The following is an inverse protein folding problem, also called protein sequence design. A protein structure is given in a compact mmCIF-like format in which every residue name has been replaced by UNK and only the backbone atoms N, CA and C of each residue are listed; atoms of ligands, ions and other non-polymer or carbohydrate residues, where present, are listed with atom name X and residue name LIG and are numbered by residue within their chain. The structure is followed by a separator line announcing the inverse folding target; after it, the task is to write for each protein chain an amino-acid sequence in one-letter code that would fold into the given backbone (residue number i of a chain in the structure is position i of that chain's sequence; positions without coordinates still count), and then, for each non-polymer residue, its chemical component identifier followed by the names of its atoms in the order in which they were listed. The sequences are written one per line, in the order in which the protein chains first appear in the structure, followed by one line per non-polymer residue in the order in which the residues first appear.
data_IF_794581642274
#
_entry.id   IF_794581642274
#
_cell.length_a   1.000
_cell.length_b   1.000
_cell.length_c   1.000
_cell.angle_alpha   90.00
_cell.angle_beta   90.00
_cell.angle_gamma   90.00
#
_symmetry.space_group_name_H-M   'P 1'
#
loop_
_entity.id
_entity.type
_entity.pdbx_description
1 polymer ?
#
# COMPACT_ATOMS: atom_id res chain seq x y z
N UNK A 1 -27.04 -1.79 25.07
CA UNK A 1 -26.25 -2.23 26.02
C UNK A 1 -24.82 -1.78 24.86
N UNK A 2 -23.86 -1.29 25.18
CA UNK A 2 -22.42 -0.87 24.01
C UNK A 2 -21.79 -1.90 24.79
N UNK A 3 -21.21 -2.56 24.55
CA UNK A 3 -19.77 -3.64 25.02
C UNK A 3 -18.63 -2.94 24.18
N UNK A 4 -17.62 -2.57 25.18
CA UNK A 4 -16.36 -2.70 25.12
C UNK A 4 -15.53 -2.83 23.60
N UNK A 5 -15.03 -2.02 22.69
CA UNK A 5 -14.92 -2.58 21.53
C UNK A 5 -13.61 -1.63 21.23
N UNK A 6 -12.64 -1.92 19.95
CA UNK A 6 -12.08 -0.19 19.57
C UNK A 6 -12.19 0.65 19.76
N UNK A 7 -13.14 1.46 19.73
CA UNK A 7 -13.55 2.65 19.93
C UNK A 7 -13.68 3.05 21.13
N UNK A 8 -13.91 2.06 22.23
CA UNK A 8 -14.94 2.71 23.10
C UNK A 8 -14.11 1.64 24.17
N UNK A 9 -13.95 2.37 26.02
CA UNK A 9 -13.50 1.52 26.91
C UNK A 9 -14.11 1.83 28.37
N UNK A 10 -14.35 1.30 29.00
CA UNK A 10 -15.22 1.22 30.56
C UNK A 10 -13.56 1.36 31.51
N UNK A 11 -14.10 1.93 32.63
CA UNK A 11 -13.44 2.24 33.81
C UNK A 11 -14.00 2.35 35.39
N UNK A 12 -14.34 1.45 36.08
CA UNK A 12 -15.38 1.70 36.97
C UNK A 12 -14.53 3.07 38.33
N UNK A 13 -13.44 2.61 38.08
CA UNK A 13 -12.57 4.28 39.00
C UNK A 13 -11.40 4.62 38.10
N UNK A 14 -10.40 5.40 38.72
CA UNK A 14 -9.20 6.03 37.63
C UNK A 14 -8.22 5.43 38.42
N UNK A 15 -7.60 4.56 37.86
CA UNK A 15 -5.81 3.67 37.71
C UNK A 15 -4.92 4.32 36.70
N UNK A 16 -3.89 3.69 37.26
CA UNK A 16 -2.92 4.77 36.44
C UNK A 16 -2.73 3.66 35.05
N UNK A 17 -3.92 2.52 34.95
CA UNK A 17 -3.64 1.81 33.49
C UNK A 17 -4.47 2.77 32.04
N UNK A 18 -5.40 4.14 32.96
CA UNK A 18 -6.04 5.32 31.89
C UNK A 18 -4.82 5.56 30.94
N UNK A 19 -4.03 5.73 31.58
CA UNK A 19 -2.82 6.37 30.74
C UNK A 19 -2.19 5.02 29.57
N UNK A 20 -2.28 4.04 29.47
CA UNK A 20 -2.13 3.04 28.44
C UNK A 20 -3.40 3.01 27.84
N UNK A 21 -4.62 3.02 27.84
CA UNK A 21 -5.89 4.06 26.84
C UNK A 21 -5.99 4.55 26.39
N UNK A 22 -5.07 5.96 26.83
CA UNK A 22 -4.92 6.92 26.23
C UNK A 22 -4.14 7.03 24.90
N UNK A 23 -3.03 6.73 25.67
CA UNK A 23 -1.59 6.19 24.41
C UNK A 23 -2.36 5.28 23.52
N UNK A 24 -2.70 4.14 23.65
CA UNK A 24 -3.35 2.91 22.56
C UNK A 24 -4.62 3.69 21.63
N UNK A 25 -5.15 4.63 22.22
CA UNK A 25 -6.13 5.30 21.47
C UNK A 25 -5.20 6.67 20.48
N UNK A 26 -5.02 7.40 21.40
CA UNK A 26 -3.91 8.11 20.11
C UNK A 26 -2.98 7.69 19.13
N UNK A 27 -2.40 6.41 19.50
CA UNK A 27 -1.53 5.65 18.60
C UNK A 27 -2.53 5.24 17.58
N UNK A 28 -4.04 4.97 17.42
CA UNK A 28 -4.63 4.13 16.34
C UNK A 28 -5.75 5.66 16.23
N UNK A 29 -6.92 5.09 15.68
CA UNK A 29 -7.92 5.87 15.53
C UNK A 29 -8.77 6.55 16.10
N UNK A 30 -8.30 6.66 17.27
CA UNK A 30 -9.14 6.97 18.95
C UNK A 30 -10.04 6.77 19.31
N UNK A 31 -10.79 7.10 20.30
CA UNK A 31 -11.98 6.34 20.98
C UNK A 31 -12.59 7.42 21.89
N UNK A 32 -13.36 6.47 22.75
CA UNK A 32 -13.96 7.44 23.66
C UNK A 32 -13.79 6.58 25.15
N UNK A 33 -13.18 6.93 26.29
CA UNK A 33 -12.93 6.11 27.71
C UNK A 33 -14.16 7.11 28.94
N UNK A 34 -14.75 5.74 29.37
CA UNK A 34 -15.48 6.42 30.56
C UNK A 34 -15.32 6.01 31.87
N UNK A 35 -14.79 6.51 32.64
CA UNK A 35 -14.34 6.60 34.23
C UNK A 35 -15.96 6.41 35.16
N UNK A 36 -16.57 5.97 35.59
CA UNK A 36 -17.28 6.04 36.62
C UNK A 36 -18.56 4.50 35.79
N UNK A 37 -18.17 4.12 34.98
CA UNK A 37 -19.03 2.56 34.40
C UNK A 37 -17.88 1.12 34.38
N UNK A 38 -18.27 0.47 34.98
CA UNK A 38 -17.95 -0.91 35.35
C UNK A 38 -17.90 -2.01 33.79
N UNK A 39 -17.57 -2.73 33.67
CA UNK A 39 -17.24 -3.48 32.19
C UNK A 39 -18.41 -4.48 31.81
N UNK A 40 -19.30 -4.29 32.48
CA UNK A 40 -20.87 -4.69 32.24
C UNK A 40 -21.46 -3.70 31.85
N UNK A 41 -21.05 -2.24 31.76
CA UNK A 41 -21.64 -1.49 31.19
C UNK A 41 -22.61 -0.38 32.49
N UNK A 42 -22.44 -0.92 33.14
CA UNK A 42 -23.89 -0.26 34.57
C UNK A 42 -22.76 1.18 35.02
N UNK A 43 -23.61 1.74 35.39
CA UNK A 43 -23.03 3.53 35.83
C UNK A 43 -23.04 3.01 37.12
N UNK A 44 -21.71 3.17 37.80
CA UNK A 44 -21.51 3.13 39.53
C UNK A 44 -21.06 5.13 39.77
N UNK A 45 -20.76 5.30 39.31
CA UNK A 45 -20.79 7.12 39.15
C UNK A 45 -19.42 7.13 39.84
N UNK A 46 -18.23 8.43 40.68
CA UNK A 46 -17.34 8.55 41.03
C UNK A 46 -17.79 9.15 42.08
N UNK A 47 -16.82 9.03 43.42
CA UNK A 47 -17.39 9.49 44.63
C UNK A 47 -16.99 11.13 44.40
N UNK A 48 -15.38 11.35 44.47
CA UNK A 48 -14.69 12.44 44.07
C UNK A 48 -14.44 13.07 43.13
N UNK A 49 -15.51 13.78 42.67
CA UNK A 49 -15.50 13.83 40.92
C UNK A 49 -14.51 15.05 40.66
N UNK A 50 -14.47 15.95 41.31
CA UNK A 50 -13.47 17.03 41.13
C UNK A 50 -11.60 16.49 41.60
N UNK A 51 -11.57 16.54 42.05
CA UNK A 51 -10.09 15.35 42.63
C UNK A 51 -10.08 15.20 41.52
N UNK A 52 -10.93 13.75 41.58
CA UNK A 52 -10.56 12.93 40.11
C UNK A 52 -10.08 13.41 38.92
N UNK A 53 -10.94 14.24 38.49
CA UNK A 53 -10.78 15.37 37.09
C UNK A 53 -9.67 15.86 37.21
N UNK A 54 -9.47 16.78 38.25
CA UNK A 54 -7.79 16.93 38.48
C UNK A 54 -6.93 16.05 38.20
N UNK A 55 -6.85 15.14 39.25
CA UNK A 55 -5.64 14.14 38.98
C UNK A 55 -5.90 13.45 37.51
N UNK A 56 -7.06 12.81 37.07
CA UNK A 56 -6.87 12.53 35.44
C UNK A 56 -6.11 13.33 34.70
N UNK A 57 -6.49 15.09 34.69
CA UNK A 57 -6.05 15.89 33.03
C UNK A 57 -4.51 16.17 33.66
N UNK A 58 -3.91 16.43 34.86
CA UNK A 58 -2.73 16.41 34.89
C UNK A 58 -1.75 15.09 35.11
N UNK A 59 -2.48 14.31 35.44
CA UNK A 59 -2.04 12.51 35.10
C UNK A 59 -1.43 12.51 33.70
N UNK A 60 -3.01 12.62 32.97
CA UNK A 60 -2.38 12.39 31.30
C UNK A 60 -1.29 13.35 30.74
N UNK A 61 -1.29 15.08 31.02
CA UNK A 61 -0.22 15.36 30.61
C UNK A 61 1.43 15.18 30.92
N UNK A 62 1.11 15.07 32.28
CA UNK A 62 2.72 14.42 32.91
C UNK A 62 3.26 13.01 32.83
N UNK A 63 2.31 12.34 32.14
CA UNK A 63 2.35 10.80 32.48
C UNK A 63 3.11 10.89 30.56
N UNK A 64 2.30 11.01 29.67
CA UNK A 64 2.59 10.71 28.54
C UNK A 64 3.59 12.07 27.62
N UNK A 65 4.08 11.02 26.53
CA UNK A 65 4.81 12.00 25.69
C UNK A 65 4.65 11.07 24.13
N UNK A 66 4.66 12.25 22.88
CA UNK A 66 4.62 13.92 23.00
C UNK A 66 3.67 14.06 23.47
N UNK A 67 3.49 15.62 24.27
CA UNK A 67 2.66 16.00 24.82
C UNK A 67 1.21 16.20 23.67
N UNK A 68 0.02 15.18 24.62
CA UNK A 68 -1.35 14.77 23.99
C UNK A 68 -2.37 15.32 24.06
N UNK A 69 -2.37 16.42 25.23
CA UNK A 69 -3.59 17.48 25.47
C UNK A 69 -4.25 17.76 24.28
N UNK A 70 -3.89 18.41 23.23
CA UNK A 70 -4.64 18.90 22.20
C UNK A 70 -5.41 17.44 21.67
N UNK A 71 -5.09 16.48 21.61
CA UNK A 71 -5.97 15.21 21.45
C UNK A 71 -6.65 15.14 22.20
N UNK A 72 -6.87 15.17 23.79
CA UNK A 72 -7.67 14.81 24.47
C UNK A 72 -9.03 16.14 24.86
N UNK A 73 -10.08 15.81 25.22
CA UNK A 73 -10.75 16.27 25.46
C UNK A 73 -12.10 15.66 26.78
N UNK A 74 -12.12 16.54 28.11
CA UNK A 74 -12.67 15.90 28.91
C UNK A 74 -14.31 15.88 29.32
N UNK A 75 -15.33 15.29 29.47
CA UNK A 75 -16.89 15.80 29.81
C UNK A 75 -16.85 15.55 30.70
N UNK A 76 -17.93 16.27 32.11
CA UNK A 76 -18.06 15.40 33.07
C UNK A 76 -20.05 15.61 32.45
N UNK A 77 -20.51 14.07 33.29
CA UNK A 77 -22.04 14.25 32.87
C UNK A 77 -22.81 13.98 34.15
N UNK A 78 -23.92 14.35 34.41
CA UNK A 78 -24.96 14.36 35.56
C UNK A 78 -24.82 13.30 36.06
N UNK A 79 -24.53 12.09 35.68
CA UNK A 79 -24.19 11.06 36.54
C UNK A 79 -23.37 10.69 37.15
N UNK A 80 -22.25 11.50 37.40
CA UNK A 80 -20.76 11.57 37.69
C UNK A 80 -19.80 10.63 37.31
N UNK A 81 -19.84 10.39 35.55
CA UNK A 81 -18.86 9.51 34.85
C UNK A 81 -17.82 10.87 34.02
N UNK A 82 -17.15 10.30 34.61
CA UNK A 82 -15.98 11.38 32.97
C UNK A 82 -15.82 10.52 31.95
N UNK A 83 -16.01 11.10 30.94
CA UNK A 83 -16.04 10.95 29.47
C UNK A 83 -15.04 11.57 28.80
N UNK A 84 -13.67 10.47 28.20
CA UNK A 84 -12.83 11.30 28.49
C UNK A 84 -12.57 10.85 26.52
N UNK A 85 -12.80 12.06 25.82
CA UNK A 85 -12.49 11.71 24.04
C UNK A 85 -11.37 11.93 23.61
N UNK A 86 -10.45 10.74 22.88
CA UNK A 86 -9.16 10.62 22.52
C UNK A 86 -9.35 10.97 20.92
N UNK A 87 -8.71 12.16 20.56
CA UNK A 87 -8.90 11.80 18.95
C UNK A 87 -7.29 10.97 18.70
N UNK A 88 -7.39 10.54 17.31
CA UNK A 88 -5.97 10.36 17.01
C UNK A 88 -5.02 11.29 16.55
N UNK A 89 -3.51 10.65 17.22
CA UNK A 89 -2.11 11.41 17.43
C UNK A 89 -1.36 11.85 16.20
N UNK A 90 -0.92 13.53 15.70
CA UNK A 90 -0.06 13.31 14.85
C UNK A 90 1.21 12.85 15.08
N UNK A 91 1.98 13.15 16.40
CA UNK A 91 3.35 12.63 16.63
C UNK A 91 3.31 11.39 16.98
N UNK A 92 3.05 10.00 16.47
CA UNK A 92 2.94 9.18 16.93
C UNK A 92 4.85 8.78 16.64
N UNK A 93 5.10 7.66 17.68
CA UNK A 93 4.37 6.92 18.91
C UNK A 93 4.26 7.85 20.18
N UNK A 94 2.80 7.99 20.34
CA UNK A 94 3.00 8.28 22.16
C UNK A 94 3.14 7.05 22.70
N UNK A 95 4.02 7.72 23.98
CA UNK A 95 4.37 6.40 24.90
C UNK A 95 4.42 6.82 26.71
N UNK A 96 4.44 6.03 27.13
CA UNK A 96 4.08 6.30 28.45
C UNK A 96 5.90 6.85 29.17
N UNK A 97 6.07 8.43 29.60
CA UNK A 97 7.35 8.77 29.61
C UNK A 97 8.10 8.06 30.76
N UNK A 98 7.82 7.70 31.74
CA UNK A 98 8.14 6.55 33.10
C UNK A 98 9.06 5.52 32.35
N UNK A 99 8.62 5.20 30.97
CA UNK A 99 8.97 3.37 30.04
C UNK A 99 9.75 4.22 28.88
N UNK A 100 9.30 5.14 28.33
CA UNK A 100 10.08 5.62 27.53
C UNK A 100 9.78 4.99 26.32
N UNK A 101 10.48 5.36 24.69
CA UNK A 101 10.27 4.82 23.46
C UNK A 101 10.92 3.79 23.05
N UNK A 102 9.68 2.43 23.97
CA UNK A 102 10.00 1.10 24.02
C UNK A 102 8.72 0.31 23.95
N UNK A 103 8.57 -1.17 23.39
CA UNK A 103 7.28 -1.98 23.70
C UNK A 103 6.69 -1.62 24.69
N UNK A 104 7.68 -1.47 25.79
CA UNK A 104 7.27 -1.48 27.34
C UNK A 104 6.26 -0.17 27.25
N UNK A 105 6.22 0.97 26.92
CA UNK A 105 6.17 2.27 26.77
C UNK A 105 5.11 2.49 25.89
N UNK A 106 5.13 2.27 24.49
CA UNK A 106 4.08 2.19 23.41
C UNK A 106 2.95 1.54 23.41
N UNK A 107 1.61 1.79 23.73
CA UNK A 107 0.69 0.42 23.24
C UNK A 107 -0.40 0.93 21.95
N UNK A 108 -1.15 0.49 21.72
CA UNK A 108 -2.02 0.38 20.45
C UNK A 108 -3.07 -0.70 20.72
N UNK A 109 -4.95 -0.04 19.91
CA UNK A 109 -5.38 -0.79 19.84
C UNK A 109 -5.72 -2.06 19.72
N UNK A 110 -5.66 -3.08 19.71
CA UNK A 110 -6.47 -4.76 18.97
C UNK A 110 -7.38 -5.12 19.50
N UNK A 111 -8.61 -4.86 18.70
CA UNK A 111 -10.17 -4.89 18.93
C UNK A 111 -10.36 -4.32 20.32
N UNK A 112 -10.57 -4.70 21.15
CA UNK A 112 -11.44 -4.01 22.20
C UNK A 112 -10.26 -4.94 23.76
N UNK A 113 -8.78 -4.43 23.18
CA UNK A 113 -7.59 -4.34 24.49
C UNK A 113 -6.51 -3.27 23.97
N UNK A 114 -6.12 -2.73 25.11
CA UNK A 114 -4.99 -1.99 24.42
C UNK A 114 -3.40 -3.08 24.65
N UNK A 115 -2.59 -3.18 23.70
CA UNK A 115 -1.14 -4.31 23.73
C UNK A 115 -0.11 -3.02 23.37
N UNK A 116 0.89 -3.79 24.14
CA UNK A 116 2.24 -3.07 24.04
C UNK A 116 2.50 -3.47 22.24
N UNK A 117 2.85 -2.31 21.84
CA UNK A 117 3.44 -2.39 20.36
C UNK A 117 4.58 -3.15 20.20
N UNK A 118 5.07 -3.57 18.63
CA UNK A 118 6.13 -4.07 18.41
C UNK A 118 6.81 -3.09 18.24
N UNK A 119 8.43 -4.09 18.53
CA UNK A 119 9.52 -2.88 17.54
C UNK A 119 9.10 -2.52 16.50
N UNK A 120 8.46 -3.26 15.09
CA UNK A 120 8.41 -2.89 14.25
C UNK A 120 7.22 -2.17 14.07
N UNK A 121 6.02 -2.08 14.93
CA UNK A 121 5.09 -0.90 14.67
C UNK A 121 5.75 0.01 15.20
N UNK A 122 6.23 0.62 16.21
CA UNK A 122 7.11 1.70 16.51
C UNK A 122 7.80 2.23 15.67
N UNK A 123 8.72 1.49 14.92
CA UNK A 123 9.53 2.15 13.65
C UNK A 123 8.79 2.72 12.80
N UNK A 124 7.58 2.33 12.59
CA UNK A 124 6.85 2.30 11.37
C UNK A 124 5.95 3.52 12.00
N UNK A 125 5.50 3.75 13.20
CA UNK A 125 5.10 5.12 13.98
C UNK A 125 5.50 6.17 13.47
N UNK A 126 7.66 5.99 13.78
CA UNK A 126 7.98 6.73 13.35
C UNK A 126 8.16 7.09 12.46
N UNK A 127 8.28 6.46 11.41
CA UNK A 127 8.39 6.83 9.85
C UNK A 127 7.42 7.65 9.19
N UNK A 128 5.82 7.45 10.20
CA UNK A 128 4.44 7.75 9.50
C UNK A 128 4.43 9.29 10.01
N UNK A 129 5.48 9.38 11.31
CA UNK A 129 4.83 10.91 12.32
C UNK A 129 5.70 11.92 11.91
N UNK A 130 7.53 11.32 11.87
CA UNK A 130 8.32 12.21 12.09
C UNK A 130 8.78 12.88 10.36
N UNK A 131 8.01 12.61 9.64
CA UNK A 131 8.55 12.49 8.30
C UNK A 131 9.92 12.59 7.96
N UNK A 132 10.44 11.31 8.52
CA UNK A 132 11.54 10.95 8.07
C UNK A 132 11.64 10.21 6.78
N UNK A 133 12.26 11.18 6.23
CA UNK A 133 12.20 11.16 4.38
C UNK A 133 13.20 10.05 4.55
N UNK A 134 13.24 8.93 4.17
CA UNK A 134 14.26 7.90 4.26
C UNK A 134 15.46 8.84 3.22
N UNK A 135 15.08 9.78 1.98
CA UNK A 135 16.25 10.07 1.31
C UNK A 135 16.53 11.33 1.65
N UNK A 136 16.57 11.66 3.21
CA UNK A 136 16.85 13.20 3.96
C UNK A 136 17.84 12.66 4.77
N UNK A 137 18.25 11.33 5.34
CA UNK A 137 18.68 10.97 6.46
C UNK A 137 20.33 10.79 5.94
N UNK A 138 21.04 11.20 7.08
CA UNK A 138 22.21 10.86 6.63
C UNK A 138 22.46 9.46 6.09
N UNK A 139 23.57 9.39 5.21
CA UNK A 139 24.03 7.64 5.29
C UNK A 139 24.85 7.20 5.79
N UNK A 140 25.64 5.98 6.02
CA UNK A 140 26.33 5.54 6.81
C UNK A 140 27.87 5.46 5.62
N UNK A 141 27.51 5.20 4.60
CA UNK A 141 28.65 5.26 3.79
C UNK A 141 28.86 7.08 3.29
N UNK A 142 30.36 7.66 3.50
CA UNK A 142 30.19 8.52 2.90
C UNK A 142 31.39 8.95 1.74
N UNK A 143 31.95 8.24 1.58
CA UNK A 143 32.81 7.82 0.63
C UNK A 143 31.84 7.73 -0.70
N UNK A 144 31.23 8.78 -1.53
CA UNK A 144 30.40 8.25 -2.56
C UNK A 144 30.93 9.46 -3.65
N UNK A 145 31.29 8.67 -4.91
CA UNK A 145 31.37 8.91 -6.62
C UNK A 145 30.06 8.91 -6.90
N UNK A 146 29.97 10.39 -8.37
CA UNK A 146 29.10 10.45 -8.79
C UNK A 146 29.09 10.68 -10.13
N UNK A 147 29.95 9.48 -11.16
CA UNK A 147 30.47 9.70 -12.64
C UNK A 147 29.22 9.25 -13.40
N UNK A 148 28.14 8.74 -12.97
CA UNK A 148 27.00 8.25 -13.32
C UNK A 148 26.05 9.23 -13.37
N UNK A 149 25.78 9.60 -12.51
CA UNK A 149 25.25 10.87 -12.22
C UNK A 149 25.69 12.45 -12.96
N UNK A 150 26.77 12.32 -12.82
CA UNK A 150 27.41 13.75 -13.35
C UNK A 150 26.83 13.50 -15.28
N UNK A 151 27.67 12.18 -15.35
CA UNK A 151 27.29 12.11 -16.96
C UNK A 151 25.48 12.45 -17.17
N UNK A 152 24.37 11.64 -16.50
CA UNK A 152 23.04 12.22 -16.35
C UNK A 152 22.80 13.65 -16.62
N UNK A 153 23.06 14.46 -15.65
CA UNK A 153 23.23 15.31 -15.77
C UNK A 153 23.60 16.72 -16.68
N UNK A 154 24.81 15.96 -16.92
CA UNK A 154 25.21 16.87 -18.11
C UNK A 154 24.36 16.45 -20.00
N UNK A 155 24.13 15.17 -19.71
CA UNK A 155 23.38 15.20 -20.76
C UNK A 155 21.94 16.26 -20.87
N UNK A 156 21.06 16.19 -19.53
CA UNK A 156 20.24 17.06 -19.53
C UNK A 156 20.12 18.44 -19.29
N UNK A 157 21.67 18.72 -19.32
CA UNK A 157 22.46 20.37 -19.29
C UNK A 157 21.99 20.75 -18.13
N UNK A 158 21.58 20.51 -16.87
CA UNK A 158 21.66 20.30 -16.02
C UNK A 158 23.03 20.48 -15.08
N UNK A 159 23.23 21.54 -14.09
CA UNK A 159 24.79 21.62 -13.62
C UNK A 159 24.57 20.71 -12.27
N UNK A 160 25.76 20.02 -11.78
CA UNK A 160 25.91 18.80 -11.38
C UNK A 160 27.48 19.38 -10.55
N UNK A 161 27.48 20.77 -9.81
CA UNK A 161 28.81 20.76 -9.06
C UNK A 161 28.74 20.76 -7.60
N UNK A 162 29.52 20.82 -6.77
CA UNK A 162 29.73 20.45 -5.52
C UNK A 162 29.29 21.23 -4.65
N UNK A 163 29.24 22.94 -5.08
CA UNK A 163 28.17 23.88 -4.85
C UNK A 163 26.73 23.59 -4.31
N UNK A 164 26.41 22.36 -5.59
CA UNK A 164 25.05 22.35 -5.65
C UNK A 164 24.77 21.28 -4.82
N UNK A 165 25.28 20.39 -3.79
CA UNK A 165 25.13 19.40 -3.75
C UNK A 165 23.65 19.67 -2.21
N UNK A 166 24.07 20.53 -1.83
CA UNK A 166 22.79 20.94 -0.35
C UNK A 166 22.00 21.57 -1.34
N UNK A 167 21.77 22.34 -2.35
CA UNK A 167 20.38 22.20 -3.21
C UNK A 167 19.77 21.36 -3.97
N UNK A 168 20.56 20.47 -3.93
CA UNK A 168 19.97 19.29 -4.58
C UNK A 168 19.86 17.72 -3.59
N UNK A 169 19.99 18.08 -2.35
CA UNK A 169 19.58 17.39 -0.86
C UNK A 169 20.13 16.35 -0.96
N UNK A 170 21.73 16.34 -1.54
CA UNK A 170 22.81 15.23 -1.42
C UNK A 170 23.32 15.51 -0.10
N UNK A 171 24.05 16.50 0.38
CA UNK A 171 24.57 17.03 1.45
C UNK A 171 23.76 17.90 2.21
N UNK A 172 23.34 17.22 3.67
CA UNK A 172 23.08 17.85 4.72
C UNK A 172 23.61 19.40 5.14
N UNK A 173 22.58 20.67 5.79
CA UNK A 173 22.89 21.91 5.26
C UNK A 173 23.65 21.88 6.71
N UNK A 174 23.38 20.94 7.91
CA UNK A 174 23.70 21.44 9.51
C UNK A 174 25.11 20.67 9.08
N UNK A 175 25.37 19.49 9.03
CA UNK A 175 26.37 18.92 9.47
C UNK A 175 27.36 18.55 7.73
N UNK A 176 27.40 18.94 6.61
CA UNK A 176 27.74 18.82 5.74
C UNK A 176 27.71 17.51 4.89
N UNK A 177 27.33 15.98 5.63
CA UNK A 177 27.33 14.86 5.22
C UNK A 177 26.46 14.41 4.47
N UNK A 178 26.85 13.74 3.47
CA UNK A 178 25.97 12.83 2.56
C UNK A 178 24.84 12.32 3.31
N UNK A 179 23.52 12.69 1.93
CA UNK A 179 22.31 11.79 2.50
C UNK A 179 22.01 10.53 2.03
N UNK A 180 21.11 9.97 2.07
CA UNK A 180 20.27 8.54 1.33
C UNK A 180 20.23 8.96 0.44
N UNK A 181 19.66 10.22 -0.18
CA UNK A 181 19.61 10.62 -1.46
C UNK A 181 20.91 10.34 -2.54
N UNK A 182 21.81 11.15 -1.91
CA UNK A 182 23.27 11.07 -2.61
C UNK A 182 23.97 9.47 -2.33
N UNK A 183 23.57 8.60 -1.64
CA UNK A 183 23.92 7.46 -1.73
C UNK A 183 22.90 6.72 -3.15
N UNK A 184 21.82 7.02 -3.37
CA UNK A 184 20.42 6.32 -4.26
C UNK A 184 21.51 6.83 -5.68
N UNK A 185 22.22 8.20 -5.81
CA UNK A 185 22.55 8.84 -6.64
C UNK A 185 23.98 8.22 -7.54
N UNK A 186 24.65 7.83 -5.83
CA UNK A 186 26.17 7.89 -5.92
C UNK A 186 26.53 6.54 -7.24
N UNK A 187 27.68 5.93 -7.15
CA UNK A 187 27.87 4.77 -7.82
C UNK A 187 27.88 3.70 -7.61
N UNK A 188 28.31 3.85 -5.64
CA UNK A 188 28.05 2.77 -5.07
C UNK A 188 26.16 2.39 -4.20
N UNK A 189 25.89 2.95 -4.81
CA UNK A 189 24.21 2.62 -4.64
C UNK A 189 24.01 1.34 -4.79
N UNK A 190 23.71 0.96 -3.37
CA UNK A 190 23.24 -1.00 -3.54
C UNK A 190 22.24 -1.46 -3.28
N UNK A 191 20.96 -0.27 -4.06
CA UNK A 191 19.76 -0.99 -4.41
C UNK A 191 20.10 -1.37 -6.11
N UNK A 192 19.11 -2.30 -6.22
CA UNK A 192 19.52 -2.80 -7.64
C UNK A 192 17.75 -2.88 -8.35
N UNK A 193 17.67 -3.09 -9.56
CA UNK A 193 16.27 -3.28 -10.37
C UNK A 193 16.78 -4.55 -11.10
N UNK A 194 16.05 -5.29 -11.22
CA UNK A 194 16.34 -6.99 -11.40
C UNK A 194 15.00 -7.59 -12.45
N UNK A 195 15.07 -7.70 -13.75
CA UNK A 195 14.46 -7.87 -14.56
C UNK A 195 14.74 -9.54 -15.28
N UNK A 196 13.34 -10.51 -15.42
CA UNK A 196 13.67 -11.41 -15.41
C UNK A 196 12.51 -11.91 -17.24
N UNK A 197 12.47 -12.42 -17.63
CA UNK A 197 12.55 -13.07 -19.01
C UNK A 197 11.81 -14.36 -18.66
N UNK A 198 10.42 -14.85 -18.97
CA UNK A 198 9.74 -16.11 -18.67
C UNK A 198 9.18 -16.77 -20.18
N UNK A 199 9.36 -17.68 -19.89
CA UNK A 199 8.90 -18.45 -20.95
C UNK A 199 7.13 -19.22 -20.91
N UNK A 200 6.69 -18.85 -19.64
CA UNK A 200 5.88 -19.01 -19.16
C UNK A 200 4.54 -18.10 -18.37
N UNK A 201 3.27 -18.11 -18.65
CA UNK A 201 2.39 -17.12 -17.69
C UNK A 201 2.40 -17.03 -16.45
N UNK A 202 3.21 -18.46 -16.01
CA UNK A 202 3.08 -18.36 -14.15
C UNK A 202 4.91 -18.24 -13.76
N UNK A 203 5.50 -17.42 -14.68
CA UNK A 203 6.82 -17.15 -14.49
C UNK A 203 7.81 -17.86 -13.48
N UNK A 204 7.19 -19.35 -13.61
CA UNK A 204 8.59 -20.18 -13.35
C UNK A 204 9.55 -20.61 -14.45
N UNK A 205 9.20 -20.67 -15.43
CA UNK A 205 10.63 -20.91 -16.22
C UNK A 205 11.02 -19.74 -17.10
N UNK A 206 12.60 -19.74 -16.79
CA UNK A 206 13.42 -18.55 -17.11
C UNK A 206 13.86 -18.76 -18.34
N UNK A 207 13.96 -17.23 -18.79
CA UNK A 207 14.29 -17.56 -20.36
C UNK A 207 15.66 -16.76 -20.23
N UNK A 208 16.00 -15.23 -19.56
CA UNK A 208 16.80 -14.72 -19.80
C UNK A 208 16.51 -14.25 -18.11
N UNK A 209 17.72 -13.28 -17.63
CA UNK A 209 17.97 -12.35 -16.61
C UNK A 209 18.46 -11.71 -16.51
N UNK A 210 18.57 -10.21 -15.97
CA UNK A 210 19.59 -9.33 -15.83
C UNK A 210 19.18 -8.53 -14.14
N UNK A 211 20.65 -7.97 -13.80
CA UNK A 211 20.65 -7.25 -12.35
C UNK A 211 21.24 -6.04 -12.63
N UNK A 212 20.73 -4.99 -12.57
CA UNK A 212 21.31 -3.78 -12.96
C UNK A 212 21.68 -2.74 -11.62
N UNK A 213 22.78 -2.68 -10.95
CA UNK A 213 23.68 -2.20 -10.08
C UNK A 213 23.83 -0.47 -10.21
N UNK A 214 24.68 0.13 -9.39
CA UNK A 214 25.22 1.28 -9.41
C UNK A 214 24.14 2.79 -9.17
N UNK A 215 24.54 3.63 -9.65
CA UNK A 215 23.42 4.62 -9.60
C UNK A 215 21.75 4.88 -10.19
N UNK A 216 21.12 5.39 -9.43
CA UNK A 216 19.56 5.05 -9.87
C UNK A 216 19.28 5.48 -11.62
N UNK A 217 20.46 6.54 -11.83
CA UNK A 217 20.35 6.92 -13.09
C UNK A 217 20.39 5.72 -14.03
N UNK A 218 21.92 4.82 -13.54
CA UNK A 218 22.48 3.44 -14.91
C UNK A 218 21.38 2.68 -14.21
N UNK A 219 20.86 2.67 -13.40
CA UNK A 219 19.64 1.41 -13.36
C UNK A 219 18.57 1.72 -14.42
N UNK A 220 18.23 3.16 -14.46
CA UNK A 220 17.25 3.54 -15.30
C UNK A 220 17.93 3.14 -16.52
N UNK A 221 19.09 3.63 -17.12
CA UNK A 221 19.12 3.65 -18.19
C UNK A 221 19.43 2.31 -19.29
N UNK A 222 20.26 0.99 -18.25
CA UNK A 222 20.17 -0.24 -18.60
C UNK A 222 18.84 -0.67 -18.33
N UNK A 223 18.31 -0.87 -17.19
CA UNK A 223 16.45 -1.18 -17.69
C UNK A 223 16.07 -1.02 -19.17
N UNK A 224 15.61 0.76 -19.09
CA UNK A 224 15.14 1.17 -20.04
C UNK A 224 15.21 0.22 -21.74
N UNK A 225 16.83 0.20 -21.68
CA UNK A 225 17.61 -0.46 -23.02
C UNK A 225 17.52 -1.78 -22.78
N UNK A 226 17.80 -2.94 -21.82
CA UNK A 226 17.14 -4.52 -21.76
C UNK A 226 15.62 -4.42 -22.40
N UNK A 227 14.77 -3.68 -21.89
CA UNK A 227 13.24 -3.82 -21.67
C UNK A 227 13.28 -3.36 -22.90
N UNK A 228 13.37 -2.99 -23.71
CA UNK A 228 13.59 -2.48 -25.36
C UNK A 228 13.58 -3.49 -26.13
N UNK A 229 15.14 -4.68 -25.84
CA UNK A 229 14.98 -5.24 -26.83
C UNK A 229 14.27 -6.52 -26.41
N UNK A 230 13.34 -6.62 -25.23
CA UNK A 230 12.61 -7.54 -25.14
C UNK A 230 11.49 -6.87 -25.79
N UNK A 231 10.85 -5.86 -26.14
CA UNK A 231 9.89 -5.32 -26.59
C UNK A 231 9.97 -5.78 -28.25
N UNK A 232 8.79 -7.03 -28.38
CA UNK A 232 8.97 -7.24 -30.03
C UNK A 232 8.14 -6.15 -30.85
N UNK A 233 8.21 -6.31 -32.04
CA UNK A 233 7.46 -5.41 -33.20
C UNK A 233 6.90 -6.28 -34.00
N UNK A 234 5.69 -6.82 -34.47
CA UNK A 234 4.38 -7.51 -35.04
C UNK A 234 4.67 -6.76 -36.33
N UNK A 235 4.83 -7.33 -37.43
CA UNK A 235 4.60 -6.81 -38.62
C UNK A 235 3.63 -7.57 -39.47
N UNK A 236 2.72 -6.89 -39.83
CA UNK A 236 1.39 -7.69 -40.70
C UNK A 236 1.15 -6.52 -41.94
N UNK A 237 1.31 -6.98 -43.21
CA UNK A 237 0.75 -6.70 -44.34
C UNK A 237 -0.55 -6.85 -44.54
N UNK A 238 -1.07 -6.05 -44.92
CA UNK A 238 -2.76 -5.74 -45.38
C UNK A 238 -2.65 -5.46 -46.68
N UNK A 239 -2.84 -5.93 -47.80
CA UNK A 239 -2.90 -5.27 -49.03
C UNK A 239 -1.45 -5.01 -49.51
N UNK A 240 -1.30 -3.58 -49.85
CA UNK A 240 0.33 -3.12 -49.59
C UNK A 240 0.82 -2.19 -48.48
N UNK A 241 -0.06 -2.67 -47.69
CA UNK A 241 0.49 -1.49 -46.15
C UNK A 241 0.84 -2.26 -45.54
N UNK A 242 1.99 -2.26 -45.05
CA UNK A 242 2.47 -2.73 -44.03
C UNK A 242 2.23 -2.07 -42.49
N UNK A 243 1.89 -2.54 -41.38
CA UNK A 243 1.59 -2.30 -40.10
C UNK A 243 2.88 -2.77 -39.37
N UNK A 244 3.59 -1.70 -38.63
CA UNK A 244 4.33 -2.22 -37.39
C UNK A 244 3.59 -1.87 -36.27
N UNK A 245 3.74 -2.83 -35.40
CA UNK A 245 2.53 -2.87 -33.64
C UNK A 245 3.97 -3.56 -32.85
N UNK A 246 4.08 -2.30 -32.04
CA UNK A 246 5.15 -3.52 -30.77
C UNK A 246 4.31 -3.94 -29.65
N UNK A 247 4.38 -4.89 -28.60
CA UNK A 247 4.16 -5.50 -27.99
C UNK A 247 3.42 -4.83 -26.59
N UNK A 248 4.54 -3.52 -26.44
CA UNK A 248 4.03 -3.04 -25.79
C UNK A 248 4.33 -0.99 -26.13
N UNK A 249 4.10 -0.45 -25.78
CA UNK A 249 4.52 0.85 -25.60
C UNK A 249 5.05 1.74 -25.06
N UNK A 250 6.39 2.40 -25.77
CA UNK A 250 7.54 2.45 -25.17
C UNK A 250 7.68 3.14 -23.97
N UNK A 251 6.54 4.20 -24.17
CA UNK A 251 6.28 5.43 -23.12
C UNK A 251 5.38 4.84 -21.82
N UNK A 252 4.73 3.75 -22.23
CA UNK A 252 4.27 2.87 -20.68
C UNK A 252 5.31 2.26 -20.23
N UNK A 253 6.14 1.82 -21.29
CA UNK A 253 7.47 0.93 -19.77
C UNK A 253 8.23 1.76 -19.44
N UNK A 254 8.31 2.90 -20.49
CA UNK A 254 9.41 3.77 -19.48
C UNK A 254 8.54 4.78 -18.42
N UNK A 255 7.07 4.66 -18.03
CA UNK A 255 6.17 5.70 -17.13
C UNK A 255 6.19 4.29 -15.81
N UNK A 256 6.10 3.70 -16.42
CA UNK A 256 5.84 2.34 -15.02
C UNK A 256 7.15 2.33 -15.12
N UNK A 257 8.60 2.60 -14.84
CA UNK A 257 9.95 2.04 -14.66
C UNK A 257 10.17 3.22 -13.95
N UNK A 258 9.76 4.45 -14.67
CA UNK A 258 9.76 5.68 -13.70
C UNK A 258 9.34 5.82 -12.29
N UNK A 259 7.65 5.15 -12.36
CA UNK A 259 6.88 5.12 -10.95
C UNK A 259 7.81 4.00 -10.11
N UNK A 260 8.43 2.82 -10.34
CA UNK A 260 8.60 2.03 -9.65
C UNK A 260 9.97 2.66 -9.04
N UNK A 261 10.99 3.43 -9.77
CA UNK A 261 12.19 3.99 -9.06
C UNK A 261 11.54 5.08 -8.33
N UNK A 262 10.88 6.19 -8.88
CA UNK A 262 10.71 7.20 -7.87
C UNK A 262 9.65 7.14 -6.44
N UNK A 263 8.52 6.03 -6.74
CA UNK A 263 8.47 5.70 -5.54
C UNK A 263 8.37 4.28 -4.79
N UNK A 264 9.34 3.62 -5.08
CA UNK A 264 10.10 2.37 -4.01
C UNK A 264 10.28 3.35 -2.65
N UNK A 265 10.27 2.73 -1.26
CA UNK A 265 10.56 2.81 -0.19
C UNK A 265 12.23 2.32 -0.22
N UNK A 266 13.06 3.13 -0.10
CA UNK A 266 14.34 2.66 -0.03
C UNK A 266 14.69 2.05 1.00
N UNK A 267 13.90 2.15 2.12
CA UNK A 267 14.30 1.95 3.63
C UNK A 267 14.17 0.43 3.40
N UNK A 268 13.59 -0.23 2.37
CA UNK A 268 13.90 -1.77 2.26
C UNK A 268 14.89 -2.52 1.19
N UNK A 269 15.80 -3.25 1.87
CA UNK A 269 16.87 -3.64 1.05
C UNK A 269 16.77 -4.55 -0.30
N UNK A 270 15.09 -4.90 -0.58
CA UNK A 270 15.35 -5.48 -1.90
C UNK A 270 14.79 -4.89 -2.91
N UNK A 271 14.98 -5.77 -3.96
CA UNK A 271 15.30 -4.95 -5.52
C UNK A 271 13.59 -4.76 -6.27
N UNK A 272 13.78 -3.92 -6.56
CA UNK A 272 12.79 -3.43 -8.43
C UNK A 272 12.81 -4.74 -8.76
N UNK A 273 11.77 -5.57 -8.97
CA UNK A 273 11.12 -6.41 -9.73
C UNK A 273 10.82 -6.44 -11.21
N UNK A 274 11.33 -6.81 -12.29
CA UNK A 274 10.02 -6.45 -13.43
C UNK A 274 10.20 -7.70 -14.18
N UNK A 275 8.90 -8.62 -14.46
CA UNK A 275 8.95 -9.43 -14.71
C UNK A 275 7.85 -9.45 -16.10
N UNK A 276 8.50 -10.20 -17.33
CA UNK A 276 8.50 -10.11 -18.36
C UNK A 276 8.15 -11.67 -18.96
N UNK A 277 6.81 -11.73 -19.87
CA UNK A 277 6.43 -12.98 -20.39
C UNK A 277 5.73 -12.89 -21.56
N UNK A 278 4.84 -13.26 -22.75
CA UNK A 278 4.73 -13.44 -23.89
C UNK A 278 3.26 -12.56 -23.34
N UNK A 279 2.56 -13.05 -22.40
CA UNK A 279 1.69 -11.77 -22.56
C UNK A 279 1.17 -10.27 -21.83
N UNK A 280 2.59 -10.47 -20.59
CA UNK A 280 2.01 -9.01 -20.00
C UNK A 280 3.40 -8.49 -19.72
N UNK A 281 3.91 -7.50 -19.00
CA UNK A 281 5.54 -6.74 -18.50
C UNK A 281 4.37 -6.57 -17.10
N UNK A 282 5.12 -7.15 -15.93
CA UNK A 282 5.07 -6.73 -14.29
C UNK A 282 5.92 -5.74 -14.10
N UNK A 283 5.95 -4.30 -13.30
CA UNK A 283 6.74 -3.63 -12.49
C UNK A 283 6.44 -3.78 -11.40
N UNK A 284 7.26 -4.02 -9.94
CA UNK A 284 7.01 -4.84 -8.76
C UNK A 284 8.34 -3.26 -8.11
N UNK A 285 7.40 -2.56 -7.52
CA UNK A 285 8.43 -2.31 -6.37
C UNK A 285 7.78 -2.30 -4.68
N UNK A 286 8.85 -2.20 -3.67
CA UNK A 286 8.62 -2.26 -2.56
C UNK A 286 8.18 -0.77 -1.99
N UNK A 287 6.82 -0.96 -0.99
CA UNK A 287 6.24 0.25 -0.56
C UNK A 287 5.14 0.19 -1.07
N UNK A 288 3.76 0.03 -0.29
CA UNK A 288 2.64 0.42 -0.67
C UNK A 288 2.37 2.02 -0.90
N UNK A 289 0.96 2.17 -1.25
CA UNK A 289 0.80 3.83 -1.06
C UNK A 289 0.81 4.10 0.15
N UNK A 290 1.32 5.65 -0.29
CA UNK A 290 1.35 6.33 1.56
C UNK A 290 -0.28 6.63 1.84
N UNK A 291 -0.08 6.87 3.43
CA UNK A 291 -1.26 6.34 3.94
C UNK A 291 -2.16 7.86 3.64
N UNK A 292 -3.72 7.33 3.75
CA UNK A 292 -4.78 8.36 2.80
C UNK A 292 -4.86 8.19 1.56
N UNK A 293 -4.33 7.61 0.77
CA UNK A 293 -4.05 6.93 -0.89
C UNK A 293 -4.68 5.53 -1.10
N UNK A 294 -5.93 5.83 -2.12
CA UNK A 294 -6.03 4.86 -2.87
C UNK A 294 -5.34 4.55 -4.52
N UNK A 295 -5.58 2.96 -5.01
CA UNK A 295 -5.69 3.42 -6.23
C UNK A 295 -6.51 4.30 -7.13
N UNK A 296 -7.96 4.49 -6.58
CA UNK A 296 -9.03 5.20 -7.31
C UNK A 296 -8.05 6.14 -7.36
N UNK A 297 -7.75 7.32 -6.40
CA UNK A 297 -7.04 8.35 -6.21
C UNK A 297 -5.48 8.16 -7.11
N UNK A 298 -4.58 7.65 -7.40
CA UNK A 298 -3.85 7.12 -8.46
C UNK A 298 -4.61 7.49 -9.57
N UNK A 299 -5.66 6.51 -9.78
CA UNK A 299 -6.04 6.98 -11.36
C UNK A 299 -6.79 8.22 -11.75
N UNK A 300 -6.90 9.12 -10.65
CA UNK A 300 -7.43 10.53 -10.89
C UNK A 300 -6.29 11.09 -10.92
N UNK A 301 -5.25 10.89 -11.11
CA UNK A 301 -4.19 11.63 -11.25
C UNK A 301 -3.65 12.29 -9.68
N UNK A 302 -3.88 11.82 -8.69
CA UNK A 302 -3.91 12.43 -7.51
C UNK A 302 -2.03 11.74 -7.45
N UNK A 303 -1.26 12.47 -7.68
CA UNK A 303 0.79 12.09 -7.07
C UNK A 303 1.36 12.47 -5.96
N UNK A 304 1.46 11.92 -5.22
CA UNK A 304 2.14 11.80 -4.01
C UNK A 304 3.83 11.43 -3.83
N UNK A 305 4.54 11.66 -4.58
CA UNK A 305 5.84 10.99 -4.45
C UNK A 305 6.34 10.31 -3.10
N UNK A 306 6.92 9.63 -2.43
CA UNK A 306 7.45 8.82 -0.96
C UNK A 306 8.60 9.69 -1.43
N UNK A 307 9.44 9.10 -2.43
CA UNK A 307 10.89 10.29 -2.48
C UNK A 307 10.61 11.34 -3.02
N UNK A 308 10.39 12.57 -2.25
CA UNK A 308 9.89 14.05 -2.99
C UNK A 308 11.41 14.34 -3.72
N UNK A 309 12.67 13.88 -2.97
CA UNK A 309 13.81 14.92 -3.38
C UNK A 309 14.39 14.46 -4.49
N UNK A 310 14.48 13.30 -4.92
CA UNK A 310 14.45 12.20 -5.81
C UNK A 310 13.69 12.59 -7.00
N UNK A 311 12.07 12.59 -6.88
CA UNK A 311 11.48 13.19 -7.41
C UNK A 311 11.53 14.66 -8.63
N UNK A 312 11.89 15.69 -7.48
CA UNK A 312 12.62 17.27 -7.83
C UNK A 312 13.35 17.05 -8.78
N UNK A 313 14.66 16.14 -8.76
CA UNK A 313 15.66 16.04 -9.34
C UNK A 313 15.45 15.28 -10.93
N UNK A 314 14.61 14.06 -11.23
CA UNK A 314 14.23 13.64 -11.74
C UNK A 314 13.12 14.43 -12.63
N UNK A 315 12.43 15.56 -12.31
CA UNK A 315 11.44 16.27 -12.77
C UNK A 315 12.88 17.51 -13.45
N UNK A 316 13.96 17.85 -12.49
CA UNK A 316 14.72 19.13 -13.51
C UNK A 316 15.75 18.38 -14.35
N UNK A 317 15.62 17.25 -15.02
CA UNK A 317 16.24 16.28 -15.88
C UNK A 317 15.11 16.10 -16.90
N UNK A 318 13.95 16.76 -16.74
CA UNK A 318 12.93 16.35 -17.38
C UNK A 318 12.66 14.42 -17.80
N UNK A 319 13.03 14.21 -16.92
CA UNK A 319 12.72 12.72 -16.83
C UNK A 319 11.17 12.34 -16.38
N UNK A 320 10.64 13.47 -15.22
CA UNK A 320 8.96 13.22 -14.80
C UNK A 320 8.35 14.45 -15.01
N UNK A 321 6.95 13.94 -15.36
CA UNK A 321 6.61 15.62 -15.07
C UNK A 321 5.52 15.57 -13.37
N UNK A 322 5.70 16.56 -13.08
CA UNK A 322 4.56 17.01 -11.99
C UNK A 322 3.07 16.93 -11.54
N UNK A 323 2.66 16.70 -12.29
CA UNK A 323 1.20 16.53 -12.59
C UNK A 323 0.27 15.44 -12.55
N UNK A 324 1.00 14.56 -11.98
CA UNK A 324 0.04 13.01 -11.54
C UNK A 324 -0.13 12.36 -13.10
N UNK A 325 0.43 13.14 -14.20
CA UNK A 325 -0.14 12.53 -15.64
C UNK A 325 0.54 11.10 -16.11
N UNK A 326 1.51 10.39 -15.33
CA UNK A 326 2.03 9.33 -15.65
C UNK A 326 1.21 7.85 -15.52
N UNK A 327 0.81 7.85 -14.60
CA UNK A 327 -0.17 6.37 -14.80
C UNK A 327 -1.08 6.90 -15.82
N UNK A 328 -1.73 8.15 -15.81
CA UNK A 328 -3.24 8.76 -16.98
C UNK A 328 -2.91 8.23 -18.33
N UNK A 329 -1.46 8.69 -18.52
CA UNK A 329 -0.60 7.95 -19.67
C UNK A 329 -0.91 6.79 -20.40
N UNK A 330 -0.40 5.76 -19.33
CA UNK A 330 -0.30 4.19 -19.05
C UNK A 330 -1.63 4.10 -20.01
N UNK A 331 -2.89 4.58 -19.33
CA UNK A 331 -4.32 3.49 -19.76
C UNK A 331 -4.39 4.20 -21.16
N UNK A 332 -4.20 5.40 -21.30
CA UNK A 332 -4.62 6.43 -22.58
C UNK A 332 -4.24 5.17 -23.48
N UNK A 333 -2.36 4.92 -23.18
CA UNK A 333 -1.60 4.64 -24.36
C UNK A 333 -2.71 2.96 -25.12
N UNK A 334 -2.89 2.72 -23.98
CA UNK A 334 -4.15 1.44 -23.74
C UNK A 334 -5.28 1.54 -24.50
N UNK A 335 -6.11 2.58 -24.90
CA UNK A 335 -6.98 3.41 -24.68
C UNK A 335 -7.96 1.66 -25.61
N UNK A 336 -7.39 1.74 -27.21
CA UNK A 336 -7.59 0.85 -28.19
C UNK A 336 -7.55 -0.72 -27.90
N UNK A 337 -6.82 -1.04 -26.48
CA UNK A 337 -6.61 -2.87 -26.02
C UNK A 337 -7.58 -3.03 -25.85
N UNK A 338 -7.81 -4.23 -25.65
CA UNK A 338 -9.13 -5.00 -25.31
C UNK A 338 -8.72 -5.52 -23.79
N UNK A 339 -7.64 -5.48 -23.60
CA UNK A 339 -7.50 -5.71 -22.38
C UNK A 339 -6.32 -4.65 -21.44
N UNK A 340 -6.81 -3.93 -20.60
CA UNK A 340 -6.69 -2.70 -19.75
C UNK A 340 -4.56 -3.39 -18.87
N UNK A 341 -4.09 -2.48 -19.25
CA UNK A 341 -3.18 -2.06 -17.68
C UNK A 341 -3.84 -2.14 -16.10
N UNK A 342 -3.56 -2.77 -15.49
CA UNK A 342 -3.83 -2.81 -13.87
C UNK A 342 -2.77 -2.09 -12.98
N UNK A 343 -2.86 -2.01 -12.01
CA UNK A 343 -2.55 -1.00 -10.95
C UNK A 343 -2.67 -2.07 -9.32
N UNK A 344 -2.03 -2.37 -8.71
CA UNK A 344 -2.79 -3.26 -7.41
C UNK A 344 -1.41 -2.93 -6.59
N UNK A 345 -2.30 -2.63 -5.44
CA UNK A 345 -1.09 -1.94 -3.91
C UNK A 345 -1.76 -2.72 -3.16
N UNK A 346 -0.41 -2.98 -1.97
CA UNK A 346 -0.87 -4.18 -0.94
C UNK A 346 0.00 -2.93 -0.13
N UNK A 347 -0.10 -3.13 1.44
CA UNK A 347 1.14 -2.54 2.37
C UNK A 347 2.12 -2.40 2.00
N UNK A 348 2.59 -3.52 1.21
CA UNK A 348 4.90 -3.61 1.03
C UNK A 348 5.03 -3.06 -0.35
N UNK A 349 3.93 -3.21 -0.87
CA UNK A 349 4.30 -3.58 -2.29
C UNK A 349 3.26 -2.96 -3.30
N UNK A 350 3.65 -2.12 -4.25
CA UNK A 350 3.07 -1.80 -5.31
C UNK A 350 3.23 -2.06 -6.68
N UNK A 351 2.43 -3.05 -7.68
CA UNK A 351 2.68 -3.29 -9.07
C UNK A 351 2.17 -2.75 -10.02
N UNK A 352 2.70 -2.77 -11.04
CA UNK A 352 1.95 -2.06 -12.79
C UNK A 352 2.16 -3.14 -12.92
N UNK A 353 0.89 -3.60 -14.11
CA UNK A 353 1.19 -4.34 -15.09
C UNK A 353 0.26 -4.18 -16.70
N UNK A 354 1.27 -4.63 -17.56
CA UNK A 354 0.99 -3.87 -18.73
C UNK A 354 0.91 -4.94 -19.74
N UNK A 355 -0.35 -5.07 -20.05
CA UNK A 355 -0.47 -6.42 -20.89
C UNK A 355 0.23 -6.09 -22.62
N UNK A 356 0.38 -7.04 -22.87
CA UNK A 356 0.85 -7.27 -24.38
C UNK A 356 -0.14 -6.96 -25.25
N UNK A 357 -0.12 -5.93 -26.06
CA UNK A 357 -0.99 -5.80 -26.85
C UNK A 357 -1.25 -6.43 -28.30
N UNK A 358 -0.27 -7.18 -28.53
CA UNK A 358 -0.27 -7.98 -29.66
C UNK A 358 -1.09 -9.64 -29.01
N UNK A 359 -0.87 -9.95 -28.11
CA UNK A 359 -0.94 -11.15 -27.56
C UNK A 359 -2.39 -11.11 -27.21
N UNK A 360 -3.10 -9.55 -26.49
CA UNK A 360 -4.56 -9.58 -26.75
C UNK A 360 -5.01 -9.01 -27.71
N UNK A 361 -5.28 -8.65 -28.93
CA UNK A 361 -5.60 -8.64 -30.05
C UNK A 361 -5.88 -10.19 -30.65
N UNK A 362 -4.53 -10.78 -30.79
CA UNK A 362 -5.06 -12.43 -31.09
C UNK A 362 -5.97 -13.32 -30.02
N UNK A 363 -6.10 -12.79 -28.76
CA UNK A 363 -6.95 -13.69 -28.04
C UNK A 363 -8.28 -13.54 -28.33
N UNK A 364 -8.47 -11.53 -28.68
CA UNK A 364 -10.03 -11.31 -29.34
C UNK A 364 -10.23 -12.05 -30.74
N UNK A 365 -9.45 -12.12 -31.47
CA UNK A 365 -9.82 -12.53 -32.77
C UNK A 365 -10.25 -14.39 -32.91
N UNK A 366 -9.45 -14.86 -31.51
CA UNK A 366 -9.93 -16.14 -31.65
C UNK A 366 -10.97 -16.42 -30.46
N UNK A 367 -11.50 -15.00 -29.69
CA UNK A 367 -12.22 -15.03 -29.21
C UNK A 367 -13.67 -14.84 -29.63
N UNK A 368 -13.87 -14.46 -31.07
CA UNK A 368 -14.88 -14.34 -31.93
C UNK A 368 -15.62 -15.47 -32.40
N UNK A 369 -14.54 -16.60 -32.56
CA UNK A 369 -14.64 -18.11 -32.63
C UNK A 369 -14.50 -18.98 -31.43
N UNK A 370 -14.38 -18.57 -30.17
CA UNK A 370 -14.39 -19.33 -29.24
C UNK A 370 -15.94 -19.12 -28.24
N UNK A 371 -16.65 -20.31 -28.21
CA UNK A 371 -17.63 -20.65 -27.12
C UNK A 371 -17.07 -19.55 -25.38
N UNK A 372 -17.87 -19.33 -25.07
CA UNK A 372 -17.58 -18.87 -23.76
C UNK A 372 -17.05 -19.39 -22.62
N UNK A 373 -15.64 -19.06 -22.26
CA UNK A 373 -14.29 -19.99 -21.43
C UNK A 373 -15.17 -20.35 -20.36
N UNK A 374 -15.16 -21.69 -19.87
CA UNK A 374 -15.41 -22.44 -18.87
C UNK A 374 -15.23 -22.02 -17.82
N UNK A 375 -15.79 -21.45 -16.96
CA UNK A 375 -15.95 -21.15 -15.24
C UNK A 375 -14.82 -21.86 -14.29
N UNK A 376 -13.58 -21.09 -13.81
CA UNK A 376 -12.33 -21.92 -12.73
C UNK A 376 -13.30 -22.35 -11.73
N UNK A 377 -13.74 -23.45 -11.63
CA UNK A 377 -14.63 -24.12 -10.49
C UNK A 377 -13.98 -24.09 -9.34
N UNK A 378 -13.82 -23.52 -8.66
CA UNK A 378 -13.02 -23.70 -7.00
C UNK A 378 -13.58 -25.37 -6.78
N UNK A 379 -12.54 -26.10 -5.46
CA UNK A 379 -12.90 -26.98 -4.58
C UNK A 379 -14.27 -26.85 -4.35
N UNK A 380 -15.05 -25.83 -3.57
CA UNK A 380 -15.96 -25.06 -3.05
C UNK A 380 -17.31 -25.44 -3.75
N UNK A 381 -16.84 -24.45 -4.60
CA UNK A 381 -17.82 -24.00 -5.73
C UNK A 381 -18.38 -25.76 -6.22
N UNK A 382 -17.31 -26.80 -6.37
CA UNK A 382 -17.71 -27.76 -6.81
C UNK A 382 -18.76 -28.77 -6.05
N UNK A 383 -17.94 -28.51 -4.43
CA UNK A 383 -18.88 -29.22 -4.03
C UNK A 383 -20.72 -28.65 -4.22
N UNK A 384 -20.58 -27.61 -4.06
CA UNK A 384 -22.00 -26.97 -3.73
C UNK A 384 -23.19 -27.12 -5.67
N UNK A 385 -22.14 -26.90 -6.62
CA UNK A 385 -22.64 -27.52 -7.67
C UNK A 385 -23.04 -29.19 -7.76
N UNK A 386 -22.48 -29.89 -7.21
CA UNK A 386 -22.26 -31.55 -6.97
C UNK A 386 -24.05 -31.82 -6.14
N UNK A 387 -24.11 -30.96 -5.14
CA UNK A 387 -24.84 -30.57 -4.02
C UNK A 387 -26.29 -30.43 -4.95
N UNK A 388 -26.43 -29.20 -5.18
CA UNK A 388 -27.66 -28.74 -6.74
C UNK A 388 -27.71 -29.77 -7.58
N UNK A 389 -26.74 -30.52 -8.06
CA UNK A 389 -27.26 -31.54 -9.32
C UNK A 389 -28.08 -32.49 -8.14
N UNK A 390 -27.89 -32.52 -7.14
CA UNK A 390 -28.55 -34.00 -6.33
C UNK A 390 -29.60 -33.64 -5.81
N UNK A 391 -29.89 -32.22 -5.19
CA UNK A 391 -30.97 -31.94 -4.33
C UNK A 391 -31.85 -31.14 -4.72
N UNK A 392 -31.48 -30.74 -6.37
CA UNK A 392 -32.03 -29.46 -7.46
C UNK A 392 -32.05 -27.93 -6.43
N UNK A 393 -32.16 -27.91 -5.63
CA UNK A 393 -32.07 -26.26 -4.87
C UNK A 393 -31.57 -26.54 -3.55
N UNK A 394 -30.80 -25.17 -3.05
CA UNK A 394 -30.43 -25.18 -1.76
C UNK A 394 -30.43 -23.49 -1.08
N UNK A 395 -31.00 -24.12 0.21
CA UNK A 395 -31.15 -22.68 1.17
C UNK A 395 -29.46 -21.62 1.58
N UNK A 396 -29.76 -20.65 2.14
CA UNK A 396 -28.37 -20.14 3.07
C UNK A 396 -27.58 -20.82 4.17
N UNK A 397 -28.65 -21.30 4.93
CA UNK A 397 -28.13 -22.32 6.20
C UNK A 397 -27.71 -23.91 5.93
N UNK A 398 -28.40 -24.21 4.61
CA UNK A 398 -27.82 -25.19 3.98
C UNK A 398 -26.51 -25.18 3.49
N UNK A 399 -26.28 -24.37 2.61
CA UNK A 399 -24.80 -23.86 1.99
C UNK A 399 -23.53 -23.49 3.22
N UNK A 400 -24.05 -23.09 4.67
CA UNK A 400 -23.44 -22.88 5.73
C UNK A 400 -22.90 -24.03 6.48
N UNK A 401 -23.66 -24.82 6.50
CA UNK A 401 -23.73 -26.14 7.14
C UNK A 401 -22.86 -27.72 6.08
N UNK A 402 -23.20 -27.67 5.00
CA UNK A 402 -22.44 -27.84 3.90
C UNK A 402 -21.31 -27.57 3.32
N UNK A 403 -20.62 -26.89 3.62
CA UNK A 403 -19.34 -26.05 3.37
C UNK A 403 -18.53 -25.69 4.97
N UNK A 404 -18.81 -25.65 5.74
CA UNK A 404 -18.80 -25.12 7.21
C UNK A 404 -17.92 -23.88 7.66
N UNK A 405 -18.77 -22.70 6.53
CA UNK A 405 -18.43 -21.60 6.38
C UNK A 405 -19.35 -20.47 7.15
N UNK A 406 -18.87 -19.55 7.65
CA UNK A 406 -19.74 -18.45 8.00
C UNK A 406 -20.88 -17.45 7.53
N UNK A 407 -21.68 -16.99 7.35
CA UNK A 407 -22.70 -16.52 6.54
C UNK A 407 -22.02 -15.45 5.62
N UNK A 408 -20.79 -14.42 5.91
CA UNK A 408 -20.67 -13.80 4.95
C UNK A 408 -19.69 -14.50 3.95
N UNK A 409 -18.96 -15.42 4.14
CA UNK A 409 -17.87 -16.67 3.68
C UNK A 409 -19.12 -16.82 2.40
N UNK A 410 -20.12 -17.67 2.57
CA UNK A 410 -21.17 -18.41 1.64
C UNK A 410 -21.74 -17.15 1.01
N UNK A 411 -22.08 -15.95 1.24
CA UNK A 411 -22.57 -14.64 0.35
C UNK A 411 -21.76 -14.63 -0.37
N UNK A 412 -20.36 -14.12 -0.28
CA UNK A 412 -19.50 -13.89 -1.17
C UNK A 412 -18.89 -14.85 -2.50
N UNK A 413 -19.02 -16.37 -1.68
CA UNK A 413 -19.23 -17.52 -2.98
C UNK A 413 -20.54 -17.63 -3.66
N UNK A 414 -21.63 -17.34 -3.11
CA UNK A 414 -22.46 -17.49 -4.30
C UNK A 414 -23.05 -16.30 -4.97
N UNK A 415 -22.47 -15.12 -4.17
CA UNK A 415 -22.28 -14.09 -5.57
C UNK A 415 -21.64 -14.51 -6.60
N UNK A 416 -20.67 -14.64 -6.37
CA UNK A 416 -19.20 -15.47 -7.46
C UNK A 416 -19.78 -16.52 -8.48
N UNK A 417 -20.45 -17.45 -7.70
CA UNK A 417 -21.00 -18.23 -8.37
C UNK A 417 -22.62 -18.36 -9.54
N UNK A 418 -22.71 -16.90 -8.93
CA UNK A 418 -24.29 -16.49 -9.89
C UNK A 418 -23.80 -15.35 -10.89
N UNK A 419 -22.39 -14.21 -10.44
CA UNK A 419 -22.13 -13.35 -11.19
C UNK A 419 -21.04 -14.43 -12.77
N UNK A 420 -20.85 -15.71 -12.46
CA UNK A 420 -19.78 -16.53 -12.89
C UNK A 420 -21.08 -17.40 -14.38
N UNK A 421 -22.21 -17.19 -13.65
CA UNK A 421 -23.61 -17.96 -14.56
C UNK A 421 -23.32 -19.55 -13.94
N UNK A 422 -23.04 -20.23 -13.18
CA UNK A 422 -23.45 -21.42 -12.28
C UNK A 422 -24.58 -21.74 -11.61
N UNK A 423 -24.83 -20.39 -11.29
CA UNK A 423 -26.00 -20.66 -10.09
C UNK A 423 -27.23 -19.06 -10.64
N UNK A 424 -28.46 -19.58 -10.52
CA UNK A 424 -29.48 -18.78 -10.36
C UNK A 424 -30.17 -18.22 -8.39
N UNK A 425 -30.16 -17.01 -8.36
CA UNK A 425 -31.22 -16.77 -7.01
C UNK A 425 -32.55 -16.75 -7.09
N UNK A 426 -33.08 -17.13 -6.37
CA UNK A 426 -34.41 -17.41 -6.68
C UNK A 426 -35.06 -17.17 -5.58
N UNK A 427 -36.13 -16.19 -5.36
CA UNK A 427 -36.92 -15.26 -4.23
C UNK A 427 -35.74 -14.54 -3.15
N UNK A 428 -36.36 -13.92 -2.22
CA UNK A 428 -35.97 -13.02 -1.44
C UNK A 428 -35.58 -13.02 0.20
N UNK A 429 -35.02 -12.20 0.71
CA UNK A 429 -35.45 -12.75 2.56
C UNK A 429 -34.94 -14.41 2.80
N UNK A 430 -35.92 -14.48 3.67
CA UNK A 430 -35.78 -15.99 3.78
C UNK A 430 -36.69 -16.95 3.19
N UNK A 431 -37.09 -16.70 2.11
CA UNK A 431 -37.58 -17.74 0.71
C UNK A 431 -36.23 -17.93 -0.36
N UNK A 432 -34.98 -16.88 -0.22
CA UNK A 432 -34.11 -16.94 -0.91
C UNK A 432 -33.61 -18.57 -0.79
N UNK A 433 -33.12 -18.78 -2.33
CA UNK A 433 -32.90 -20.17 -2.66
C UNK A 433 -31.91 -20.27 -4.04
N UNK A 434 -30.67 -20.99 -3.82
CA UNK A 434 -30.04 -21.23 -5.17
C UNK A 434 -30.51 -22.25 -6.41
N UNK A 435 -30.50 -22.54 -7.30
CA UNK A 435 -30.34 -23.35 -8.60
C UNK A 435 -29.29 -22.91 -9.19
N UNK A 436 -29.16 -24.44 -10.12
CA UNK A 436 -28.40 -24.49 -11.02
C UNK A 436 -29.08 -23.78 -12.08
N UNK A 437 -28.19 -22.99 -13.21
CA UNK A 437 -28.59 -22.41 -14.25
C UNK A 437 -28.14 -23.19 -15.22
#
# INVERSE_FOLDING_TARGET
MQYENERMEYKSQLTDDIYKEVIAFTNTDGGVIYIGIDDQGNVTGIDNVDETYTRLTNGIRDAIQPDVTMFVRYVLQENKVIRIEVGEGSYKPYYLKSKGLKPAGVYVRQGATSVQASPEQIRQMIKDSDGDVFEEMRTVQQNLTFDEAAVAFKRYKVDFSEDKYIALGLRNIHDDQYTNLALLLSDQCQHTTKIAVFNDESCTEFRDSKEFGGSIFKQFENSINYLALCNRTVSTIKGVVRTDKQDYPEEAIREALLNALVHRDYSFSGSIIINVNDSKMEFISLGGLLPGLSTEDIRLGVSQPRNKKLAEIFHRLRLIESYGTGIRRIFKLYANCPVQPSIEATTNAFRIVLPNMNAASAGAENAAEAKPATPVITPQMKIVLDYLKEYGEMRDEELQELLHIKKTRAYLLTRQMSEEGLIEVVGRGAEKKYRLK
#
